data_IF_041667842305
#
_entry.id   IF_041667842305
#
_cell.length_a   1.000
_cell.length_b   1.000
_cell.length_c   1.000
_cell.angle_alpha   90.00
_cell.angle_beta   90.00
_cell.angle_gamma   90.00
#
_symmetry.space_group_name_H-M   'P 1'
#
loop_
_entity.id
_entity.type
_entity.pdbx_description
1 polymer ?
#
# COMPACT_ATOMS: atom_id res chain seq x y z
N UNK A 1 6.36 -14.61 -16.97
CA UNK A 1 6.59 -14.40 -15.37
C UNK A 1 6.38 -15.14 -14.47
N UNK A 2 7.07 -15.67 -13.21
CA UNK A 2 6.39 -16.60 -12.38
C UNK A 2 4.58 -16.20 -12.32
N UNK A 3 4.82 -15.50 -11.87
CA UNK A 3 3.20 -14.59 -11.45
C UNK A 3 2.12 -15.27 -13.06
N UNK A 4 2.15 -14.63 -14.24
CA UNK A 4 1.53 -15.48 -14.86
C UNK A 4 1.47 -16.98 -15.44
N UNK A 5 2.21 -17.53 -14.95
CA UNK A 5 2.40 -18.92 -14.90
C UNK A 5 1.66 -19.42 -14.34
N UNK A 6 1.37 -19.03 -12.38
CA UNK A 6 0.24 -19.11 -11.51
C UNK A 6 -1.08 -19.07 -11.96
N UNK A 7 -0.98 -17.73 -12.42
CA UNK A 7 -2.63 -17.30 -12.74
C UNK A 7 -2.91 -17.95 -14.09
N UNK A 8 -2.45 -19.06 -14.64
CA UNK A 8 -2.81 -20.14 -15.20
C UNK A 8 -2.89 -20.98 -15.26
N UNK A 9 -1.99 -21.44 -13.97
CA UNK A 9 -2.72 -22.43 -12.74
C UNK A 9 -4.10 -22.49 -12.09
N UNK A 10 -4.12 -21.32 -11.55
CA UNK A 10 -5.59 -21.02 -10.97
C UNK A 10 -6.64 -21.22 -11.98
N UNK A 11 -6.19 -20.93 -13.29
CA UNK A 11 -7.58 -21.35 -14.45
C UNK A 11 -8.28 -22.61 -14.22
N UNK A 12 -6.91 -23.60 -14.02
CA UNK A 12 -7.41 -24.49 -14.55
C UNK A 12 -7.37 -25.41 -13.29
N UNK A 13 -7.79 -24.90 -11.92
CA UNK A 13 -7.94 -25.53 -10.84
C UNK A 13 -9.67 -25.97 -10.92
N UNK A 14 -10.08 -26.80 -10.97
CA UNK A 14 -11.69 -27.12 -10.23
C UNK A 14 -12.05 -26.10 -8.60
N UNK A 15 -13.20 -25.35 -9.24
CA UNK A 15 -13.65 -24.57 -8.15
C UNK A 15 -13.83 -25.61 -6.72
N UNK A 16 -13.09 -24.98 -6.24
CA UNK A 16 -13.20 -25.84 -4.66
C UNK A 16 -13.85 -25.05 -3.99
N UNK A 17 -15.53 -25.63 -3.28
CA UNK A 17 -15.41 -25.21 -2.06
C UNK A 17 -14.74 -24.69 -0.84
N UNK A 18 -15.05 -23.48 0.01
CA UNK A 18 -14.06 -23.01 1.19
C UNK A 18 -14.22 -23.99 2.04
N UNK A 19 -13.35 -24.26 2.59
CA UNK A 19 -12.97 -24.85 4.60
C UNK A 19 -14.27 -24.42 5.56
N UNK A 20 -15.58 -24.93 5.43
CA UNK A 20 -16.57 -24.28 6.77
C UNK A 20 -15.33 -23.67 8.23
N UNK A 21 -14.20 -24.05 8.48
CA UNK A 21 -13.65 -23.45 9.65
C UNK A 21 -13.13 -22.52 8.72
N UNK A 22 -12.32 -22.12 8.02
CA UNK A 22 -12.31 -20.49 7.24
C UNK A 22 -13.33 -19.85 7.36
N UNK A 23 -14.74 -20.26 6.85
CA UNK A 23 -15.65 -19.58 6.64
C UNK A 23 -16.20 -18.82 7.95
N UNK A 24 -16.53 -20.01 9.49
CA UNK A 24 -16.35 -19.63 10.40
C UNK A 24 -15.18 -18.70 11.01
N UNK A 25 -13.84 -18.43 10.64
CA UNK A 25 -12.75 -17.41 10.92
C UNK A 25 -12.56 -16.62 10.85
N UNK A 26 -13.63 -16.31 9.13
CA UNK A 26 -13.74 -15.03 8.62
C UNK A 26 -14.94 -14.03 9.13
N UNK A 27 -16.18 -14.92 10.00
CA UNK A 27 -17.80 -14.72 10.43
C UNK A 27 -16.88 -14.08 11.96
N UNK A 28 -16.01 -14.38 12.20
CA UNK A 28 -15.61 -14.48 14.03
C UNK A 28 -14.55 -13.02 14.18
N UNK A 29 -13.97 -12.48 13.00
CA UNK A 29 -13.16 -11.92 12.85
C UNK A 29 -13.61 -10.40 13.44
N UNK A 30 -12.64 -9.52 14.30
CA UNK A 30 -13.03 -8.14 14.41
C UNK A 30 -13.30 -7.29 13.58
N UNK A 31 -13.77 -7.33 12.95
CA UNK A 31 -14.30 -6.48 11.53
C UNK A 31 -14.24 -5.10 12.20
N UNK A 32 -14.64 -4.52 13.41
CA UNK A 32 -14.56 -3.26 14.10
C UNK A 32 -12.76 -2.89 14.19
N UNK A 33 -12.76 -3.63 14.78
CA UNK A 33 -10.89 -3.27 15.57
C UNK A 33 -10.22 -3.72 14.25
N UNK A 34 -10.38 -4.35 13.27
CA UNK A 34 -9.71 -4.04 11.96
C UNK A 34 -9.58 -3.02 11.29
N UNK A 35 -10.78 -2.17 11.03
CA UNK A 35 -11.05 -1.52 10.64
C UNK A 35 -10.32 0.22 11.29
N UNK A 36 -10.60 0.38 12.61
CA UNK A 36 -10.26 1.50 13.64
C UNK A 36 -8.69 0.81 13.29
N UNK A 37 -8.06 0.12 13.45
CA UNK A 37 -6.66 0.11 13.07
C UNK A 37 -6.10 0.41 11.86
N UNK A 38 -6.53 0.09 10.93
CA UNK A 38 -6.10 1.00 9.77
C UNK A 38 -6.33 1.83 9.33
N UNK A 39 -7.85 2.41 9.89
CA UNK A 39 -7.94 4.20 9.94
C UNK A 39 -6.72 5.08 10.76
N UNK A 40 -6.46 4.81 11.54
CA UNK A 40 -5.75 4.95 12.99
C UNK A 40 -4.35 5.19 12.46
N UNK A 41 -3.94 3.83 11.41
CA UNK A 41 -2.37 4.17 11.05
C UNK A 41 -2.15 5.12 9.84
N UNK A 42 -3.56 4.92 9.43
CA UNK A 42 -3.72 5.87 8.20
C UNK A 42 -3.68 7.29 8.44
N UNK A 43 -4.10 7.62 9.22
CA UNK A 43 -4.45 8.97 10.23
C UNK A 43 -2.84 9.53 10.61
N UNK A 44 -2.11 8.47 11.48
CA UNK A 44 -1.25 8.79 11.98
C UNK A 44 0.03 8.59 10.62
N UNK A 45 0.13 8.27 9.34
CA UNK A 45 1.05 8.57 8.41
C UNK A 45 0.78 9.83 7.79
N UNK A 46 -0.72 10.27 7.98
CA UNK A 46 -0.96 11.49 7.09
C UNK A 46 -0.06 12.50 7.90
N UNK A 47 -0.54 12.63 9.13
CA UNK A 47 0.37 13.27 9.76
C UNK A 47 1.95 13.41 9.69
N UNK A 48 2.44 12.23 9.75
CA UNK A 48 3.92 12.04 9.80
C UNK A 48 4.57 12.53 8.47
N UNK A 49 3.64 12.55 7.13
CA UNK A 49 3.74 13.13 6.19
C UNK A 49 3.80 14.68 5.79
N UNK A 50 3.26 15.31 6.93
CA UNK A 50 3.57 16.73 6.88
C UNK A 50 4.65 17.04 6.91
N UNK A 51 5.65 16.58 7.45
CA UNK A 51 7.03 16.49 7.88
C UNK A 51 7.87 16.30 6.28
N UNK A 52 7.64 15.37 5.48
CA UNK A 52 8.49 15.03 4.11
C UNK A 52 7.38 15.54 2.71
N UNK A 53 7.71 16.65 2.72
CA UNK A 53 7.11 17.48 1.51
C UNK A 53 6.59 16.69 0.54
N UNK A 54 8.07 15.61 -0.04
CA UNK A 54 8.26 15.19 -1.19
C UNK A 54 7.24 14.00 -1.31
N UNK A 55 6.38 13.35 -0.11
CA UNK A 55 5.65 12.56 -0.27
C UNK A 55 4.02 12.92 -0.20
N UNK A 56 3.11 13.40 -1.53
CA UNK A 56 2.59 13.92 -1.35
C UNK A 56 1.27 12.98 -1.01
N UNK A 57 0.25 13.02 -0.24
CA UNK A 57 -0.50 11.78 -0.15
C UNK A 57 -1.58 12.65 -1.10
N UNK A 58 -2.51 11.23 -1.86
CA UNK A 58 -3.61 11.08 -3.07
C UNK A 58 -4.93 11.57 -2.29
N UNK A 59 -5.01 10.74 -1.55
CA UNK A 59 -6.15 11.17 -0.13
C UNK A 59 -5.88 11.58 0.72
N UNK A 60 -5.91 12.99 0.85
CA UNK A 60 -5.63 13.96 2.53
C UNK A 60 -6.41 13.83 3.57
N UNK A 61 -7.87 12.98 2.88
CA UNK A 61 -8.43 13.19 4.12
C UNK A 61 -9.36 11.90 3.84
N UNK A 62 -9.30 10.76 4.88
CA UNK A 62 -9.99 9.71 4.44
C UNK A 62 -11.65 9.71 5.09
N UNK A 63 -12.80 9.48 4.15
CA UNK A 63 -14.17 9.45 4.16
C UNK A 63 -14.24 8.51 5.47
N UNK A 64 -15.52 8.66 6.57
CA UNK A 64 -15.69 7.90 7.47
C UNK A 64 -15.98 6.31 7.05
N UNK A 65 -16.44 6.14 5.90
CA UNK A 65 -16.89 4.87 5.67
C UNK A 65 -16.01 3.83 5.06
N UNK A 66 -14.47 4.32 4.78
CA UNK A 66 -13.92 4.17 3.59
C UNK A 66 -12.63 2.89 4.51
N UNK A 67 -12.22 2.04 4.35
CA UNK A 67 -11.77 1.23 5.12
C UNK A 67 -10.08 0.90 4.03
N UNK A 68 -8.99 1.58 4.21
CA UNK A 68 -8.11 1.95 3.59
C UNK A 68 -6.83 0.59 3.45
N UNK A 69 -6.55 0.04 2.35
CA UNK A 69 -5.53 -1.16 2.14
C UNK A 69 -4.44 -0.54 2.43
N UNK A 70 -4.09 1.26 1.87
CA UNK A 70 -2.91 1.35 2.32
C UNK A 70 -2.86 3.40 1.82
N UNK A 71 -1.76 3.89 2.06
CA UNK A 71 -1.78 5.63 1.79
C UNK A 71 -0.89 5.34 0.52
N UNK A 72 -1.70 6.19 -0.15
CA UNK A 72 -1.18 5.83 -1.80
C UNK A 72 -0.44 7.56 -1.73
N UNK A 73 0.87 7.59 -1.99
CA UNK A 73 1.31 9.10 -2.47
C UNK A 73 2.01 9.11 -3.63
N UNK A 74 2.32 10.43 -4.21
CA UNK A 74 2.82 10.73 -5.18
C UNK A 74 4.23 11.01 -4.58
N UNK A 75 5.38 10.23 -5.22
CA UNK A 75 6.55 10.61 -5.45
C UNK A 75 7.19 12.07 -6.32
N UNK A 76 8.36 12.45 -6.30
CA UNK A 76 8.94 13.22 -7.03
C UNK A 76 9.25 12.26 -8.23
N UNK A 77 9.32 12.85 -9.62
CA UNK A 77 9.43 12.35 -10.75
C UNK A 77 10.74 11.66 -10.55
N UNK A 78 11.07 10.20 -10.93
CA UNK A 78 12.28 9.21 -11.39
C UNK A 78 12.38 8.58 -9.83
N UNK A 79 11.93 9.00 -9.19
CA UNK A 79 12.19 8.84 -7.27
C UNK A 79 11.97 7.20 -7.02
N UNK A 80 10.10 6.76 -7.48
CA UNK A 80 9.62 5.72 -6.94
C UNK A 80 10.38 4.66 -6.57
N UNK A 81 10.99 4.10 -7.89
CA UNK A 81 11.28 2.66 -7.82
C UNK A 81 12.71 2.71 -6.81
N UNK A 82 13.48 3.80 -6.80
CA UNK A 82 14.76 3.54 -5.98
C UNK A 82 14.35 3.82 -3.94
N UNK A 83 13.22 4.45 -4.32
CA UNK A 83 12.47 4.65 -2.73
C UNK A 83 11.65 3.24 -2.23
N UNK A 84 11.44 2.62 -3.31
CA UNK A 84 10.33 1.52 -3.34
C UNK A 84 11.80 0.30 -2.73
N UNK A 85 12.75 0.60 -3.70
CA UNK A 85 14.06 -0.36 -3.43
C UNK A 85 14.12 -0.54 -1.51
N UNK A 86 14.71 0.79 -1.86
CA UNK A 86 15.06 1.22 -0.53
C UNK A 86 13.98 0.92 1.01
N UNK A 87 12.58 0.98 0.68
CA UNK A 87 11.62 0.54 1.81
C UNK A 87 11.98 -0.47 1.71
N UNK A 88 11.87 -1.57 0.75
CA UNK A 88 11.61 -2.81 0.90
C UNK A 88 13.14 -3.48 1.50
N UNK A 89 14.12 -3.14 1.45
CA UNK A 89 15.57 -3.32 2.16
C UNK A 89 15.36 -2.79 3.37
N UNK A 90 14.74 -1.91 3.99
CA UNK A 90 14.38 -1.56 4.77
C UNK A 90 13.55 -2.29 6.20
N UNK A 91 12.54 -3.39 5.11
CA UNK A 91 11.80 -4.30 5.89
C UNK A 91 10.29 -3.61 5.48
N UNK A 92 10.09 -2.18 4.81
CA UNK A 92 8.83 -2.07 4.62
C UNK A 92 8.53 -2.30 3.50
N UNK A 93 7.01 -3.04 2.99
CA UNK A 93 6.43 -3.58 1.85
C UNK A 93 5.10 -2.71 1.51
N UNK A 94 6.02 -1.74 0.90
CA UNK A 94 5.31 -0.56 0.07
C UNK A 94 4.87 -1.30 -1.27
N UNK A 95 3.74 -0.91 -1.74
CA UNK A 95 3.36 -1.72 -2.77
C UNK A 95 3.32 -0.77 -4.31
N UNK A 96 4.11 -0.99 -5.58
CA UNK A 96 3.65 -0.42 -6.68
C UNK A 96 2.61 -0.98 -7.27
N UNK A 97 1.50 -0.31 -7.45
CA UNK A 97 0.25 -1.04 -8.43
C UNK A 97 0.20 -1.04 -9.64
N UNK A 98 -0.34 -2.28 -10.39
CA UNK A 98 -0.38 -1.99 -11.55
C UNK A 98 0.59 -1.19 -12.84
N UNK A 99 0.98 -1.63 -14.02
CA UNK A 99 1.50 -0.82 -14.73
C UNK A 99 0.48 -0.34 -15.84
N UNK A 100 0.24 0.83 -15.92
CA UNK A 100 -0.88 1.19 -17.05
C UNK A 100 -1.04 0.55 -18.22
N UNK A 101 -2.39 0.51 -18.87
CA UNK A 101 -2.16 -0.26 -20.15
C UNK A 101 -1.28 0.48 -20.97
N UNK A 102 -1.33 0.24 -21.93
CA UNK A 102 -0.52 0.19 -23.26
C UNK A 102 -0.85 1.62 -24.06
N UNK A 103 -2.15 1.69 -23.83
CA UNK A 103 -2.73 2.52 -25.02
C UNK A 103 -2.99 3.59 -23.65
N UNK A 104 -3.12 3.77 -22.47
CA UNK A 104 -3.21 5.20 -21.34
C UNK A 104 -2.17 6.40 -21.72
N UNK A 105 -3.44 6.98 -21.64
CA UNK A 105 -2.89 8.32 -22.17
C UNK A 105 -1.71 9.30 -20.54
N UNK A 106 -0.75 9.86 -21.69
CA UNK A 106 0.19 10.37 -20.98
C UNK A 106 0.47 10.89 -19.56
N UNK A 107 -0.62 11.90 -19.20
CA UNK A 107 -0.89 11.62 -17.25
C UNK A 107 -1.41 10.82 -16.88
N UNK A 108 -2.04 9.34 -17.21
CA UNK A 108 -2.27 8.25 -16.44
C UNK A 108 -0.82 7.48 -16.47
N UNK A 109 -0.03 7.59 -17.32
CA UNK A 109 1.33 7.09 -16.87
C UNK A 109 2.12 7.63 -16.36
N UNK A 110 2.34 9.25 -16.84
CA UNK A 110 2.58 10.39 -15.68
C UNK A 110 2.52 10.23 -14.51
N UNK A 111 1.44 9.43 -13.68
CA UNK A 111 0.91 9.56 -12.59
C UNK A 111 1.17 8.16 -11.75
N UNK A 112 1.39 7.42 -12.78
CA UNK A 112 1.83 5.61 -12.10
C UNK A 112 3.25 5.59 -12.13
N UNK A 113 3.55 6.58 -12.47
CA UNK A 113 5.46 6.49 -12.68
C UNK A 113 5.62 7.19 -10.86
N UNK A 114 4.81 7.70 -11.02
CA UNK A 114 5.36 8.75 -9.31
C UNK A 114 4.46 7.99 -7.96
N UNK A 115 3.07 6.99 -7.99
CA UNK A 115 2.18 7.01 -7.47
C UNK A 115 3.28 5.21 -6.68
N UNK A 116 3.18 5.36 -5.20
CA UNK A 116 3.69 4.66 -4.23
C UNK A 116 2.64 4.26 -3.44
N UNK A 117 2.49 3.14 -3.01
CA UNK A 117 1.22 2.63 -1.87
C UNK A 117 1.72 2.20 -0.48
N UNK A 118 1.96 3.19 0.44
CA UNK A 118 2.33 2.63 1.73
C UNK A 118 1.23 1.88 2.61
N UNK A 119 2.05 1.14 3.53
CA UNK A 119 1.39 0.07 3.92
C UNK A 119 0.35 0.30 5.61
N UNK A 120 -0.39 0.39 6.12
CA UNK A 120 -1.57 1.14 7.06
C UNK A 120 -2.27 -0.45 7.52
N UNK A 121 -1.27 -1.53 7.30
CA UNK A 121 -1.67 -2.64 8.19
C UNK A 121 -2.32 -2.60 9.30
N UNK A 122 -3.31 -3.87 9.95
CA UNK A 122 -3.64 -3.38 11.30
C UNK A 122 -2.45 -4.26 11.97
N UNK A 123 -2.10 -5.06 11.54
CA UNK A 123 -0.63 -5.83 12.34
C UNK A 123 0.02 -4.68 13.22
N UNK A 124 -0.15 -3.83 12.26
CA UNK A 124 0.93 -2.54 12.40
C UNK A 124 -0.18 -1.66 13.59
N UNK A 125 1.50 -0.45 13.96
CA UNK A 125 1.02 0.36 15.02
C UNK A 125 1.21 1.74 15.66
N UNK A 126 1.09 2.74 15.48
CA UNK A 126 1.88 3.91 15.50
C UNK A 126 3.04 3.69 15.47
N UNK A 127 4.61 2.73 16.23
CA UNK A 127 5.98 2.95 16.02
C UNK A 127 6.06 2.55 14.33
N UNK A 128 5.17 1.45 13.81
CA UNK A 128 5.71 1.57 13.01
C UNK A 128 4.95 2.39 11.98
N UNK A 129 4.22 2.79 12.33
CA UNK A 129 4.67 3.55 10.97
C UNK A 129 5.22 5.66 11.16
N UNK A 130 5.31 5.44 12.24
CA UNK A 130 7.35 6.51 13.03
C UNK A 130 8.22 5.93 12.00
N UNK A 131 8.33 4.46 12.29
CA UNK A 131 9.28 4.01 11.05
C UNK A 131 9.52 4.25 10.03
N UNK A 132 8.11 3.52 9.34
CA UNK A 132 8.11 3.90 8.15
C UNK A 132 8.25 5.41 7.51
N UNK A 133 7.58 6.34 7.98
CA UNK A 133 7.93 7.65 7.74
C UNK A 133 9.29 7.91 8.10
N UNK A 134 10.10 7.72 9.13
CA UNK A 134 11.86 7.67 9.18
C UNK A 134 12.09 7.07 7.91
N UNK A 135 11.78 5.94 7.50
CA UNK A 135 12.45 5.23 6.51
C UNK A 135 12.35 5.74 5.00
N UNK A 136 11.04 6.19 4.66
CA UNK A 136 10.57 6.93 3.68
C UNK A 136 11.53 8.24 3.56
N UNK A 137 11.61 8.92 4.89
CA UNK A 137 12.56 10.13 4.37
C UNK A 137 13.80 10.26 4.30
N UNK A 138 13.91 9.01 4.86
CA UNK A 138 15.98 8.91 4.35
C UNK A 138 16.19 8.06 2.69
N UNK A 139 15.22 7.48 2.64
CA UNK A 139 15.29 7.14 0.96
C UNK A 139 15.02 8.27 0.14
N UNK A 140 14.27 9.53 0.43
CA UNK A 140 13.93 10.95 -0.33
C UNK A 140 15.29 11.46 -0.04
N UNK A 141 16.05 11.51 1.08
CA UNK A 141 17.15 12.69 1.43
C UNK A 141 18.40 12.29 0.80
N UNK A 142 18.59 10.81 0.76
CA UNK A 142 20.07 10.10 -0.09
C UNK A 142 19.94 10.04 -1.26
N UNK A 143 18.93 10.94 -2.08
CA UNK A 143 18.96 11.21 -3.40
C UNK A 143 19.22 13.01 -3.75
#
# INVERSE_FOLDING_TARGET
>A
SLYRQAERLYERLPVIHGDPQERSGIEHLDWAGLRQARRSNYQTLLELLTSIPQAVPIFPQLQTDNLPLGLPVYLPRGLRDRVYEALGQAGVAAVIHWPPHARADTHTRAAAERMLTLPVDERAGRRHMEYLALQLSRALAGV
#
